data_IF_741283164530
#
_entry.id   IF_741283164530
#
_cell.length_a   1.000
_cell.length_b   1.000
_cell.length_c   1.000
_cell.angle_alpha   90.00
_cell.angle_beta   90.00
_cell.angle_gamma   90.00
#
_symmetry.space_group_name_H-M   'P 1'
#
loop_
_entity.id
_entity.type
_entity.pdbx_description
1 polymer ?
#
# COMPACT_ATOMS: atom_id res chain seq x y z
N UNK A 1 0.96 -17.59 20.51
CA UNK A 1 0.13 -15.91 21.44
C UNK A 1 0.28 -16.03 22.78
N UNK A 2 -0.01 -14.47 22.88
CA UNK A 2 -0.25 -14.15 24.06
C UNK A 2 -1.17 -13.79 24.60
N UNK A 3 -2.57 -13.44 23.85
CA UNK A 3 -3.78 -12.95 24.08
C UNK A 3 -4.60 -14.11 23.38
N UNK A 4 -5.65 -14.66 23.08
CA UNK A 4 -6.44 -15.40 22.58
C UNK A 4 -7.47 -14.57 21.24
N UNK A 5 -7.65 -13.04 21.71
CA UNK A 5 -8.09 -12.24 20.85
C UNK A 5 -7.38 -11.90 19.92
N UNK A 6 -5.97 -12.17 19.53
CA UNK A 6 -5.33 -12.06 18.29
C UNK A 6 -5.46 -12.73 17.60
N UNK A 7 -6.60 -14.14 17.63
CA UNK A 7 -7.08 -15.08 16.69
C UNK A 7 -8.21 -13.96 15.92
N UNK A 8 -8.52 -12.72 16.06
CA UNK A 8 -9.36 -12.06 15.47
C UNK A 8 -8.57 -11.29 13.90
N UNK A 9 -6.73 -11.22 13.84
CA UNK A 9 -6.46 -11.30 12.93
C UNK A 9 -6.24 -11.64 11.90
N UNK A 10 -6.45 -13.69 12.11
CA UNK A 10 -6.63 -14.50 10.70
C UNK A 10 -7.53 -14.10 9.70
N UNK A 11 -8.48 -13.97 9.82
CA UNK A 11 -9.70 -14.02 8.43
C UNK A 11 -8.92 -12.34 7.91
N UNK A 12 -8.85 -11.26 8.58
CA UNK A 12 -7.95 -10.36 7.77
C UNK A 12 -6.81 -10.01 7.25
N UNK A 13 -5.88 -11.09 7.66
CA UNK A 13 -4.55 -11.63 6.81
C UNK A 13 -4.88 -12.45 5.82
N UNK A 14 -5.81 -13.48 6.14
CA UNK A 14 -6.36 -14.18 4.88
C UNK A 14 -7.07 -13.77 3.46
N UNK A 15 -7.92 -12.62 4.09
CA UNK A 15 -8.78 -11.97 2.86
C UNK A 15 -8.00 -11.13 2.45
N UNK A 16 -7.26 -10.09 2.60
CA UNK A 16 -5.87 -9.08 2.37
C UNK A 16 -5.03 -10.19 1.64
N UNK A 17 -4.38 -11.05 1.50
CA UNK A 17 -3.86 -12.13 0.75
C UNK A 17 -5.01 -12.41 -0.30
N UNK A 18 -6.23 -12.36 -0.07
CA UNK A 18 -7.28 -12.55 -1.44
C UNK A 18 -7.49 -11.57 -2.52
N UNK A 19 -7.10 -10.46 -1.26
CA UNK A 19 -7.58 -9.09 -2.07
C UNK A 19 -6.06 -8.80 -3.08
N UNK A 20 -5.07 -9.02 -2.97
CA UNK A 20 -3.69 -8.92 -3.53
C UNK A 20 -3.59 -10.08 -4.92
N UNK A 21 -4.15 -11.01 -4.24
CA UNK A 21 -3.95 -12.10 -5.60
C UNK A 21 -5.69 -11.60 -6.96
N UNK A 22 -6.38 -10.66 -6.16
CA UNK A 22 -7.57 -10.35 -7.35
C UNK A 22 -6.74 -8.66 -7.77
N UNK A 23 -6.35 -7.99 -7.30
CA UNK A 23 -5.17 -7.12 -7.66
C UNK A 23 -4.33 -7.53 -8.40
N UNK A 24 -2.97 -8.23 -8.46
CA UNK A 24 -2.68 -8.76 -9.56
C UNK A 24 -3.06 -9.38 -10.91
N UNK A 25 -4.20 -9.95 -10.37
CA UNK A 25 -4.64 -10.26 -11.61
C UNK A 25 -5.45 -9.27 -12.24
N UNK A 26 -5.79 -8.29 -11.90
CA UNK A 26 -6.56 -7.01 -12.45
C UNK A 26 -5.45 -6.16 -13.26
N UNK A 27 -3.67 -6.22 -12.22
CA UNK A 27 -2.95 -5.63 -12.97
C UNK A 27 -2.08 -6.48 -14.18
N UNK A 28 -2.30 -7.64 -13.92
CA UNK A 28 -1.86 -8.23 -15.46
C UNK A 28 -2.76 -8.03 -16.74
N UNK A 29 -4.41 -8.14 -16.16
CA UNK A 29 -5.25 -7.55 -17.48
C UNK A 29 -4.87 -6.49 -18.13
N UNK A 30 -4.67 -4.94 -17.24
CA UNK A 30 -4.33 -4.07 -17.74
C UNK A 30 -3.20 -3.97 -18.68
N UNK A 31 -1.61 -4.95 -18.18
CA UNK A 31 -0.59 -4.98 -18.47
C UNK A 31 -1.11 -5.85 -20.49
N UNK A 32 -2.09 -7.16 -20.44
CA UNK A 32 -2.27 -7.34 -21.36
C UNK A 32 -3.07 -6.53 -22.41
N UNK A 33 -4.14 -5.37 -21.84
CA UNK A 33 -4.66 -4.38 -22.63
C UNK A 33 -3.71 -3.01 -23.08
N UNK A 34 -2.23 -3.30 -22.75
CA UNK A 34 -1.44 -2.50 -22.89
C UNK A 34 -0.66 -2.92 -24.52
N UNK A 35 -0.74 -3.99 -24.51
CA UNK A 35 -0.50 -4.89 -25.68
C UNK A 35 -1.49 -4.63 -26.65
N UNK A 36 -2.43 -5.02 -26.50
CA UNK A 36 -3.63 -5.43 -27.04
C UNK A 36 -4.98 -4.69 -26.34
N UNK A 37 -5.35 -3.74 -26.82
CA UNK A 37 -6.54 -2.69 -26.33
C UNK A 37 -7.75 -3.25 -26.48
N UNK A 38 -8.24 -3.91 -27.51
CA UNK A 38 -9.45 -4.33 -27.23
C UNK A 38 -9.74 -6.27 -26.45
N UNK A 39 -8.32 -6.41 -25.48
CA UNK A 39 -8.54 -6.91 -24.91
C UNK A 39 -9.81 -7.61 -23.72
N UNK A 40 -10.76 -8.09 -23.47
CA UNK A 40 -11.94 -8.63 -22.55
C UNK A 40 -12.38 -7.40 -22.93
N UNK A 41 -12.25 -6.68 -24.55
CA UNK A 41 -13.69 -5.47 -24.12
C UNK A 41 -14.71 -6.29 -25.53
N UNK A 42 -15.90 -5.78 -25.34
CA UNK A 42 -16.59 -5.00 -24.24
C UNK A 42 -16.67 -5.38 -22.25
N UNK A 43 -16.69 -6.72 -21.86
CA UNK A 43 -16.73 -7.10 -20.74
C UNK A 43 -16.07 -6.32 -20.00
N UNK A 44 -14.33 -6.21 -19.96
CA UNK A 44 -14.24 -5.70 -18.47
C UNK A 44 -13.19 -4.28 -19.86
N UNK A 45 -13.73 -3.01 -19.87
CA UNK A 45 -13.04 -2.17 -20.50
C UNK A 45 -11.72 -1.39 -19.54
N UNK A 46 -10.55 -0.82 -19.97
CA UNK A 46 -9.58 -0.49 -19.93
C UNK A 46 -9.48 0.32 -18.30
N UNK A 47 -10.45 1.16 -18.49
CA UNK A 47 -10.75 1.82 -17.33
C UNK A 47 -11.30 1.73 -15.80
N UNK A 48 -12.39 0.30 -16.62
CA UNK A 48 -12.95 -0.65 -15.12
C UNK A 48 -12.11 -1.55 -14.68
N UNK A 49 -11.48 -2.15 -15.46
CA UNK A 49 -10.18 -3.05 -15.39
C UNK A 49 -9.09 -2.15 -13.73
N UNK A 50 -8.62 -0.97 -14.32
CA UNK A 50 -7.62 -0.23 -13.84
C UNK A 50 -8.94 0.68 -12.56
N UNK A 51 -9.61 0.92 -12.75
CA UNK A 51 -11.02 1.72 -11.03
C UNK A 51 -10.92 -0.06 -9.99
N UNK A 52 -10.78 -1.51 -10.60
CA UNK A 52 -10.79 -2.36 -9.79
C UNK A 52 -9.80 -2.70 -9.48
N UNK A 53 -8.38 -2.67 -10.28
CA UNK A 53 -6.93 -2.75 -9.65
C UNK A 53 -6.44 -1.71 -8.44
N UNK A 54 -6.81 -0.45 -9.13
CA UNK A 54 -6.51 0.67 -7.61
C UNK A 54 -7.17 0.54 -6.14
N UNK A 55 -8.82 0.13 -6.38
CA UNK A 55 -9.37 -0.04 -5.34
C UNK A 55 -9.18 -1.36 -4.39
N UNK A 56 -8.81 -2.31 -5.70
CA UNK A 56 -8.42 -3.69 -4.60
C UNK A 56 -7.50 -3.49 -3.61
N UNK A 57 -6.38 -2.64 -4.25
CA UNK A 57 -4.94 -2.05 -3.65
C UNK A 57 -5.37 -1.54 -2.47
N UNK A 58 -5.93 -0.95 -2.23
CA UNK A 58 -6.22 0.60 -0.90
C UNK A 58 -7.17 -0.53 0.09
N UNK A 59 -8.03 -1.48 -0.40
CA UNK A 59 -8.82 -2.25 0.23
C UNK A 59 -7.76 -3.94 1.00
N UNK A 60 -7.27 -4.07 0.29
CA UNK A 60 -6.26 -4.78 0.65
C UNK A 60 -4.81 -4.93 2.07
N UNK A 61 -4.71 -3.40 1.41
CA UNK A 61 -4.01 -1.97 2.80
C UNK A 61 -4.46 -2.30 4.00
N UNK A 62 -5.99 -1.80 4.05
CA UNK A 62 -7.01 -1.71 4.42
C UNK A 62 -7.01 -2.71 5.78
N UNK A 63 -7.29 -3.75 4.97
CA UNK A 63 -7.21 -5.31 5.71
C UNK A 63 -6.55 -5.64 6.61
N UNK A 64 -5.24 -5.70 5.88
CA UNK A 64 -3.83 -5.71 6.55
C UNK A 64 -3.38 -4.78 7.40
N UNK A 65 -3.40 -3.50 7.75
CA UNK A 65 -3.58 -2.69 9.14
C UNK A 65 -4.60 -3.16 9.89
N UNK A 66 -6.03 -3.30 9.85
CA UNK A 66 -6.68 -3.76 10.37
C UNK A 66 -5.97 -4.98 11.29
N UNK A 67 -5.89 -6.32 10.65
CA UNK A 67 -5.11 -7.48 10.70
C UNK A 67 -4.07 -7.05 11.73
N UNK A 68 -3.23 -6.81 11.45
CA UNK A 68 -1.96 -5.98 12.27
C UNK A 68 -2.54 -5.52 13.59
N UNK A 69 -2.90 -4.61 13.67
CA UNK A 69 -3.22 -4.27 14.68
C UNK A 69 -3.93 -4.83 15.97
N UNK A 70 -4.97 -5.35 15.12
CA UNK A 70 -5.50 -6.56 15.96
C UNK A 70 -4.80 -7.37 16.22
N UNK A 71 -3.47 -7.52 16.13
CA UNK A 71 -3.00 -9.07 16.77
C UNK A 71 -1.43 -8.06 17.27
N UNK A 72 -1.08 -6.40 16.98
CA UNK A 72 0.38 -6.17 18.13
C UNK A 72 -0.53 -5.35 18.93
N UNK A 73 -2.06 -4.71 19.13
CA UNK A 73 -2.55 -3.95 19.96
C UNK A 73 -2.79 -4.87 21.40
N UNK A 74 -3.63 -6.26 21.25
CA UNK A 74 -3.22 -7.11 22.64
C UNK A 74 -2.42 -6.97 23.23
N UNK A 75 -0.91 -7.27 22.69
CA UNK A 75 0.45 -7.38 23.39
C UNK A 75 0.76 -5.77 23.57
N UNK A 76 0.83 -5.11 22.78
CA UNK A 76 1.15 -3.68 23.32
C UNK A 76 0.80 -3.30 24.83
N UNK A 77 -0.83 -3.65 24.15
CA UNK A 77 -1.76 -2.64 25.45
C UNK A 77 -2.10 -3.72 26.72
N UNK A 78 -0.70 -4.98 27.00
CA UNK A 78 -1.19 -6.20 28.01
C UNK A 78 -2.38 -6.20 28.30
N UNK A 79 -3.44 -6.18 27.38
CA UNK A 79 -5.01 -7.24 27.44
C UNK A 79 -5.51 -7.76 26.17
N UNK A 80 -6.39 -8.55 26.55
CA UNK A 80 -7.56 -9.03 25.22
C UNK A 80 -8.29 -7.38 24.47
N UNK A 81 -8.39 -7.81 23.67
CA UNK A 81 -9.16 -7.15 22.86
C UNK A 81 -10.45 -6.49 23.47
N UNK A 82 -10.75 -5.19 23.20
CA UNK A 82 -12.27 -4.51 24.12
C UNK A 82 -13.36 -5.25 23.45
N UNK A 83 -13.37 -5.84 21.84
CA UNK A 83 -14.71 -6.39 21.56
C UNK A 83 -14.26 -7.37 20.68
N UNK A 84 -13.70 -8.27 20.47
CA UNK A 84 -13.55 -9.56 19.56
C UNK A 84 -14.88 -9.60 18.63
N UNK A 85 -15.74 -9.57 19.13
CA UNK A 85 -17.24 -9.46 18.21
C UNK A 85 -17.11 -8.43 17.83
N UNK A 86 -16.93 -7.05 17.83
CA UNK A 86 -16.97 -6.47 17.15
C UNK A 86 -16.23 -6.54 16.25
N UNK A 87 -15.07 -6.84 16.10
CA UNK A 87 -14.05 -6.87 15.27
C UNK A 87 -14.21 -8.09 14.33
N UNK A 88 -14.82 -9.02 14.50
CA UNK A 88 -15.56 -9.91 13.30
C UNK A 88 -16.72 -9.29 12.58
N UNK A 89 -17.72 -8.57 13.09
CA UNK A 89 -19.01 -8.55 12.87
C UNK A 89 -18.10 -7.03 11.70
N UNK A 90 -17.39 -5.79 12.23
CA UNK A 90 -16.22 -5.49 11.16
C UNK A 90 -16.02 -5.69 10.01
N UNK A 91 -15.48 -7.10 10.06
CA UNK A 91 -14.73 -7.59 9.04
C UNK A 91 -15.67 -7.88 7.90
N UNK A 92 -16.91 -8.28 8.41
CA UNK A 92 -17.85 -8.98 7.38
C UNK A 92 -18.58 -7.98 6.61
N UNK A 93 -18.95 -6.86 7.35
CA UNK A 93 -19.51 -5.61 6.96
C UNK A 93 -18.55 -5.05 5.71
N UNK A 94 -17.20 -5.05 6.05
CA UNK A 94 -16.26 -4.17 5.29
C UNK A 94 -15.92 -5.46 4.31
N UNK A 95 -16.12 -6.69 4.35
CA UNK A 95 -15.55 -7.71 3.09
C UNK A 95 -16.82 -7.46 2.34
N UNK A 96 -18.33 -7.58 2.72
CA UNK A 96 -19.11 -7.80 2.16
C UNK A 96 -19.20 -6.28 1.21
N UNK A 97 -19.49 -5.18 1.70
CA UNK A 97 -19.70 -3.97 1.17
C UNK A 97 -18.47 -3.77 -0.12
N UNK A 98 -17.20 -4.02 0.40
CA UNK A 98 -16.26 -4.02 -0.68
C UNK A 98 -16.55 -5.08 -1.92
N UNK A 99 -16.83 -6.43 -1.30
CA UNK A 99 -17.14 -7.91 -2.77
C UNK A 99 -18.21 -6.70 -3.63
N UNK A 100 -19.40 -6.38 -2.98
CA UNK A 100 -20.15 -6.08 -3.63
C UNK A 100 -19.92 -4.26 -4.11
N UNK A 101 -19.12 -3.22 -3.63
CA UNK A 101 -18.85 -2.26 -4.71
C UNK A 101 -17.63 -2.78 -5.85
N UNK A 102 -17.05 -3.99 -5.27
CA UNK A 102 -16.37 -4.52 -6.77
C UNK A 102 -17.37 -5.00 -7.85
N UNK A 103 -18.11 -5.81 -7.60
CA UNK A 103 -18.80 -6.86 -8.49
C UNK A 103 -20.02 -5.72 -9.21
N UNK A 104 -20.12 -4.19 -8.83
CA UNK A 104 -20.93 -3.43 -9.16
C UNK A 104 -20.26 -2.85 -10.17
N UNK A 105 -19.07 -2.48 -10.14
CA UNK A 105 -17.61 -2.11 -11.13
C UNK A 105 -17.45 -3.13 -12.28
N UNK A 106 -18.00 -4.18 -11.79
CA UNK A 106 -18.04 -5.32 -12.82
C UNK A 106 -18.99 -5.97 -13.76
N UNK A 107 -20.46 -5.31 -13.21
CA UNK A 107 -21.56 -6.28 -13.59
C UNK A 107 -22.17 -4.85 -13.95
N UNK A 108 -21.68 -3.63 -13.81
CA UNK A 108 -22.67 -2.74 -14.39
C UNK A 108 -21.51 -2.21 -15.89
N UNK A 109 -22.81 -2.19 -16.97
CA UNK A 109 -22.68 -2.07 -17.83
C UNK A 109 -21.56 -0.77 -18.12
N UNK A 110 -20.71 -0.24 -18.71
CA UNK A 110 -19.78 0.73 -19.15
C UNK A 110 -20.52 2.22 -19.32
N UNK A 111 -21.20 2.06 -19.95
CA UNK A 111 -22.31 2.82 -20.96
C UNK A 111 -22.82 3.58 -19.49
N UNK A 112 -23.64 2.27 -18.69
CA UNK A 112 -24.39 3.24 -17.67
C UNK A 112 -23.70 3.44 -16.80
N UNK A 113 -22.41 3.43 -16.31
CA UNK A 113 -21.60 3.79 -15.65
C UNK A 113 -21.16 5.01 -15.80
N UNK A 114 -20.99 5.23 -17.22
CA UNK A 114 -20.71 6.50 -17.82
C UNK A 114 -21.68 7.90 -17.50
N UNK A 115 -23.32 7.28 -17.87
CA UNK A 115 -24.02 8.27 -17.33
C UNK A 115 -24.48 8.45 -16.26
N UNK A 116 -23.96 7.68 -14.95
CA UNK A 116 -24.58 7.68 -13.22
C UNK A 116 -23.35 8.75 -12.74
N UNK A 117 -22.31 8.42 -13.66
CA UNK A 117 -20.91 9.65 -13.38
C UNK A 117 -21.13 10.79 -12.39
N UNK A 118 -22.18 11.35 -12.95
CA UNK A 118 -22.44 12.87 -12.07
C UNK A 118 -23.48 12.54 -11.07
N UNK A 119 -24.28 11.35 -10.74
CA UNK A 119 -24.81 11.30 -9.50
C UNK A 119 -23.80 10.72 -8.42
N UNK A 120 -23.62 12.08 -7.43
CA UNK A 120 -22.60 12.09 -6.22
C UNK A 120 -23.45 10.26 -5.36
N UNK A 121 -24.32 9.84 -5.44
CA UNK A 121 -24.58 8.66 -4.63
C UNK A 121 -23.91 7.45 -5.38
N UNK A 122 -23.91 7.33 -6.41
CA UNK A 122 -23.50 6.51 -7.69
C UNK A 122 -21.77 6.10 -7.65
N UNK A 123 -21.25 5.24 -8.89
CA UNK A 123 -19.57 5.48 -8.85
C UNK A 123 -19.43 6.63 -9.52
N UNK A 124 -18.53 7.36 -9.17
CA UNK A 124 -17.87 8.30 -9.94
C UNK A 124 -16.61 7.79 -10.02
N UNK A 125 -16.05 7.81 -11.88
CA UNK A 125 -14.90 7.01 -12.41
C UNK A 125 -13.85 8.80 -12.52
N UNK A 126 -14.41 9.70 -11.93
CA UNK A 126 -13.15 10.73 -12.07
C UNK A 126 -12.00 10.57 -11.16
N UNK A 127 -12.43 10.19 -9.73
CA UNK A 127 -11.36 10.57 -8.56
C UNK A 127 -10.41 9.04 -8.44
N UNK A 128 -9.50 8.86 -8.87
CA UNK A 128 -8.89 7.70 -9.11
C UNK A 128 -8.94 7.36 -7.50
N UNK A 129 -8.74 6.08 -6.96
CA UNK A 129 -8.60 5.48 -5.45
C UNK A 129 -10.26 6.00 -5.06
N UNK A 130 -10.79 7.53 -5.08
CA UNK A 130 -11.69 7.64 -4.78
C UNK A 130 -13.06 7.72 -5.51
N UNK A 131 -13.28 6.49 -6.40
CA UNK A 131 -14.25 6.28 -7.38
C UNK A 131 -15.26 5.85 -6.51
N UNK A 132 -15.61 5.46 -5.63
CA UNK A 132 -16.45 4.94 -4.33
C UNK A 132 -18.09 5.23 -4.60
N UNK A 133 -19.06 4.59 -4.44
CA UNK A 133 -20.36 5.24 -4.66
C UNK A 133 -20.42 6.23 -3.00
N UNK A 134 -20.80 7.24 -2.53
CA UNK A 134 -21.18 7.61 -1.16
C UNK A 134 -21.44 7.14 -0.72
N UNK A 135 -22.56 5.87 -1.03
CA UNK A 135 -23.00 4.78 -0.17
C UNK A 135 -21.67 4.10 0.57
N UNK A 136 -21.16 3.54 0.18
CA UNK A 136 -19.79 3.07 -0.19
C UNK A 136 -18.82 3.66 1.02
N UNK A 137 -18.29 5.17 0.39
CA UNK A 137 -17.83 5.74 1.60
C UNK A 137 -18.46 5.77 3.23
N UNK A 138 -20.03 6.21 3.18
CA UNK A 138 -20.09 6.26 4.23
C UNK A 138 -19.93 4.80 5.45
N UNK A 139 -20.23 3.66 4.31
CA UNK A 139 -19.99 2.39 5.07
C UNK A 139 -18.53 2.00 5.22
N UNK A 140 -17.42 2.94 4.86
CA UNK A 140 -15.86 3.33 5.26
C UNK A 140 -16.09 3.62 6.20
N UNK A 141 -16.64 4.95 6.53
CA UNK A 141 -16.49 5.76 7.44
C UNK A 141 -17.15 4.77 8.89
N UNK A 142 -18.15 3.95 8.83
CA UNK A 142 -18.66 3.22 10.07
C UNK A 142 -17.82 2.28 10.00
N UNK A 143 -17.22 1.08 8.99
CA UNK A 143 -16.39 0.52 9.66
C UNK A 143 -14.89 1.10 10.61
N UNK A 144 -14.11 2.09 9.55
CA UNK A 144 -13.21 2.40 10.44
C UNK A 144 -13.08 3.49 11.81
N UNK A 145 -14.60 3.96 12.00
CA UNK A 145 -14.90 4.15 13.45
C UNK A 145 -15.13 3.41 14.22
N UNK A 146 -15.91 2.02 13.63
CA UNK A 146 -15.84 0.58 14.63
C UNK A 146 -14.67 0.32 15.00
N UNK A 147 -13.76 0.14 13.99
CA UNK A 147 -11.98 0.09 14.13
C UNK A 147 -11.48 0.79 14.98
N UNK A 148 -11.59 2.43 14.73
CA UNK A 148 -10.97 2.96 15.68
C UNK A 148 -11.23 2.79 16.78
N UNK A 149 -12.72 2.71 17.69
CA UNK A 149 -13.55 2.39 18.87
C UNK A 149 -12.87 1.20 19.36
N UNK A 150 -12.62 0.02 19.12
CA UNK A 150 -12.40 -1.08 19.29
C UNK A 150 -10.97 -1.46 20.09
N UNK A 151 -9.88 -0.67 19.08
CA UNK A 151 -8.27 0.02 19.10
C UNK A 151 -7.92 0.83 20.60
N UNK A 152 -8.90 1.96 19.95
CA UNK A 152 -8.83 2.68 21.15
C UNK A 152 -9.59 2.72 22.41
N UNK A 153 -10.34 1.65 22.73
CA UNK A 153 -11.01 1.34 24.09
C UNK A 153 -10.22 0.44 24.79
N UNK A 154 -9.34 -0.34 23.74
CA UNK A 154 -8.09 -1.43 23.84
C UNK A 154 -6.94 -0.86 24.56
N UNK A 155 -6.64 -0.01 23.65
CA UNK A 155 -5.63 0.68 24.67
C UNK A 155 -5.82 1.91 25.68
N UNK A 156 -6.41 2.78 25.76
CA UNK A 156 -7.02 3.41 26.99
C UNK A 156 -7.57 2.60 28.29
N UNK A 157 -7.85 1.08 28.44
CA UNK A 157 -7.92 0.33 29.20
C UNK A 157 -6.69 -0.27 29.34
N UNK A 158 -6.15 -0.35 29.08
CA UNK A 158 -4.41 -1.01 28.94
C UNK A 158 -3.13 -0.48 28.97
N UNK A 159 -1.79 -1.05 29.26
CA UNK A 159 -0.72 -0.58 28.82
C UNK A 159 -0.98 0.62 27.49
N UNK A 160 0.07 1.74 28.17
CA UNK A 160 -0.36 2.72 26.55
C UNK A 160 1.37 2.65 26.30
N UNK A 161 1.74 2.41 25.14
CA UNK A 161 3.08 2.38 24.33
C UNK A 161 3.29 3.17 23.13
N UNK A 162 4.46 4.02 22.78
CA UNK A 162 4.35 4.31 22.03
C UNK A 162 3.73 4.18 20.49
N UNK A 163 4.20 2.94 20.37
CA UNK A 163 3.52 2.13 19.29
C UNK A 163 2.04 2.59 19.52
N UNK A 164 1.65 1.94 20.44
CA UNK A 164 -0.12 2.10 20.22
C UNK A 164 -0.14 3.67 19.92
N UNK A 165 0.55 4.41 20.69
CA UNK A 165 -0.33 6.13 20.71
C UNK A 165 0.30 6.66 18.93
N UNK A 166 1.50 6.35 18.35
CA UNK A 166 1.48 6.55 16.87
C UNK A 166 0.40 5.48 16.01
N UNK A 167 -0.41 4.45 15.99
CA UNK A 167 -1.12 3.69 15.80
C UNK A 167 -2.45 4.19 15.86
N UNK A 168 -2.79 4.74 16.75
CA UNK A 168 -4.25 5.71 17.65
C UNK A 168 -3.88 6.81 16.46
N UNK A 169 -2.83 7.85 16.32
CA UNK A 169 -2.60 9.07 15.72
C UNK A 169 -3.17 8.71 14.39
N UNK A 170 -2.57 7.81 13.82
CA UNK A 170 -2.26 7.40 12.00
C UNK A 170 -4.05 7.31 12.08
N UNK A 171 -4.28 6.20 12.87
CA UNK A 171 -5.95 5.67 12.90
C UNK A 171 -7.14 7.10 12.55
N UNK A 172 -7.00 7.75 13.58
CA UNK A 172 -7.93 9.25 13.82
C UNK A 172 -7.20 10.02 12.66
N UNK A 173 -5.91 10.48 12.27
CA UNK A 173 -6.06 11.09 11.17
C UNK A 173 -6.16 10.69 9.87
N UNK A 174 -6.59 9.35 9.49
CA UNK A 174 -6.92 8.21 8.45
C UNK A 174 -8.51 8.66 8.28
N UNK A 175 -9.11 8.76 9.46
CA UNK A 175 -10.67 8.78 9.15
C UNK A 175 -10.95 10.38 8.94
N UNK A 176 -10.19 11.20 9.77
CA UNK A 176 -10.06 12.50 9.71
C UNK A 176 -10.05 13.00 8.19
N UNK A 177 -8.92 12.71 7.12
CA UNK A 177 -8.78 13.31 5.93
C UNK A 177 -9.87 12.58 5.04
N UNK A 178 -9.96 11.66 5.30
CA UNK A 178 -11.16 10.69 4.44
C UNK A 178 -12.70 11.47 4.36
N UNK A 179 -12.99 12.72 5.30
CA UNK A 179 -14.26 13.38 5.38
C UNK A 179 -14.01 14.37 4.22
N UNK A 180 -12.70 14.62 3.72
CA UNK A 180 -12.72 15.61 2.58
C UNK A 180 -12.84 14.62 1.21
N UNK A 181 -13.06 13.65 1.12
CA UNK A 181 -13.51 12.85 -0.33
C UNK A 181 -15.10 12.72 -0.34
N UNK A 182 -16.16 13.93 0.86
CA UNK A 182 -17.36 14.23 0.58
C UNK A 182 -17.19 15.25 -0.30
N UNK A 183 -16.07 15.71 -0.36
CA UNK A 183 -16.42 16.98 -0.37
C UNK A 183 -16.07 16.95 -2.05
N UNK A 184 -17.26 17.65 -2.87
CA UNK A 184 -17.03 17.99 -4.38
C UNK A 184 -17.57 19.25 -4.59
N UNK A 185 -16.39 20.12 -5.36
CA UNK A 185 -16.24 21.60 -5.63
C UNK A 185 -16.29 21.11 -7.68
N UNK A 186 -17.04 21.85 -7.94
CA UNK A 186 -17.64 22.28 -9.05
C UNK A 186 -16.32 22.65 -9.68
N UNK A 187 -15.52 23.60 -9.17
CA UNK A 187 -14.03 23.71 -9.90
C UNK A 187 -12.53 22.92 -9.91
N UNK A 188 -12.78 22.96 -11.07
CA UNK A 188 -11.37 21.61 -11.42
C UNK A 188 -10.35 21.55 -10.66
N UNK A 189 -9.74 22.38 -10.69
CA UNK A 189 -8.66 23.15 -9.54
C UNK A 189 -8.71 22.70 -8.50
N UNK A 190 -9.64 23.08 -7.89
CA UNK A 190 -10.08 22.65 -6.11
C UNK A 190 -10.80 21.74 -5.98
N UNK A 191 -11.33 20.66 -7.08
CA UNK A 191 -11.39 19.70 -7.06
C UNK A 191 -9.98 18.88 -6.91
N UNK A 192 -9.60 18.73 -7.75
CA UNK A 192 -7.95 18.55 -7.40
C UNK A 192 -7.13 18.48 -6.14
N UNK A 193 -7.08 19.77 -5.79
CA UNK A 193 -6.40 20.02 -4.76
C UNK A 193 -7.14 19.42 -3.17
N UNK A 194 -8.53 18.61 -3.41
CA UNK A 194 -8.94 18.25 -1.96
C UNK A 194 -8.73 16.69 -2.60
N UNK A 195 -9.09 16.48 -3.86
CA UNK A 195 -8.62 14.72 -4.09
C UNK A 195 -7.19 14.03 -3.50
N UNK A 196 -6.39 15.37 -3.86
CA UNK A 196 -4.59 14.65 -3.61
C UNK A 196 -4.99 14.97 -2.06
N UNK A 197 -4.76 16.01 -1.64
CA UNK A 197 -5.31 16.19 -0.02
C UNK A 197 -5.93 14.60 0.70
N UNK A 198 -6.79 14.17 0.06
CA UNK A 198 -7.16 12.90 0.58
C UNK A 198 -5.93 11.93 0.23
N UNK A 199 -5.61 11.90 -0.20
CA UNK A 199 -4.91 10.43 -1.84
C UNK A 199 -3.12 10.63 -0.71
N UNK A 200 -2.56 11.75 -0.51
CA UNK A 200 -1.75 12.19 -0.20
C UNK A 200 -1.34 12.21 0.95
N UNK A 201 -1.91 12.31 1.90
CA UNK A 201 -2.25 12.56 3.40
C UNK A 201 -2.60 11.25 3.73
N UNK A 202 -3.29 10.44 3.25
CA UNK A 202 -3.46 8.72 3.49
C UNK A 202 -1.93 8.17 3.26
N UNK A 203 -1.43 7.77 2.34
CA UNK A 203 -0.57 7.51 1.77
C UNK A 203 1.17 7.96 2.44
N UNK A 204 1.29 9.39 2.22
CA UNK A 204 2.76 9.54 2.18
C UNK A 204 2.25 10.69 3.86
N UNK A 205 1.54 10.13 4.52
CA UNK A 205 1.10 10.89 5.81
C UNK A 205 1.11 9.90 7.18
N UNK A 206 -0.71 9.83 7.09
CA UNK A 206 -0.75 8.45 8.18
C UNK A 206 -1.06 7.27 8.32
N UNK A 207 -0.75 6.73 6.86
CA UNK A 207 -0.57 5.00 6.65
C UNK A 207 0.88 5.02 7.32
N UNK A 208 2.20 5.91 6.71
CA UNK A 208 3.18 6.38 7.33
C UNK A 208 3.32 5.91 8.69
N UNK A 209 2.43 6.34 9.78
CA UNK A 209 2.06 6.02 10.78
C UNK A 209 2.09 4.80 11.73
N UNK A 210 0.88 4.26 10.78
CA UNK A 210 0.35 3.05 11.06
C UNK A 210 1.50 1.81 10.65
N UNK A 211 1.81 1.82 9.61
CA UNK A 211 3.23 1.27 9.09
C UNK A 211 4.39 1.39 9.92
N UNK A 212 4.78 2.62 10.44
CA UNK A 212 5.46 2.76 11.61
C UNK A 212 5.49 1.74 12.90
N UNK A 213 4.09 2.19 13.33
CA UNK A 213 3.66 1.16 14.74
C UNK A 213 4.10 -0.16 14.50
N UNK A 214 3.63 -0.74 13.00
CA UNK A 214 3.85 -2.33 12.81
C UNK A 214 5.24 -2.34 12.71
N UNK A 215 6.02 -1.91 11.73
CA UNK A 215 7.80 -2.32 11.92
C UNK A 215 8.12 -1.88 12.93
N UNK A 216 7.82 -1.07 13.40
CA UNK A 216 8.79 -1.10 15.05
C UNK A 216 8.37 -2.08 15.94
N UNK A 217 6.57 -2.92 15.69
CA UNK A 217 6.49 -3.99 16.67
C UNK A 217 7.15 -5.16 16.10
N UNK A 218 7.53 -5.39 15.04
CA UNK A 218 7.97 -6.97 14.13
C UNK A 218 9.58 -6.46 14.39
N UNK A 219 10.15 -4.90 14.62
CA UNK A 219 11.81 -5.24 14.81
C UNK A 219 11.69 -5.45 16.20
N UNK A 220 11.09 -4.60 17.18
CA UNK A 220 10.79 -5.02 18.51
C UNK A 220 11.28 -6.81 18.73
N UNK A 221 9.74 -7.60 18.31
CA UNK A 221 9.79 -9.60 18.24
C UNK A 221 11.03 -9.73 17.81
N UNK A 222 11.46 -9.48 16.42
CA UNK A 222 12.10 -10.22 15.95
C UNK A 222 13.40 -9.87 15.91
N UNK A 223 14.38 -8.86 16.08
CA UNK A 223 15.69 -8.24 16.46
C UNK A 223 15.74 -8.25 17.72
N UNK A 224 15.06 -8.02 18.68
CA UNK A 224 15.07 -7.91 20.51
C UNK A 224 15.65 -6.32 20.66
N UNK A 225 15.64 -5.74 19.02
CA UNK A 225 16.23 -4.34 19.57
C UNK A 225 16.04 -3.42 20.71
N UNK A 226 16.37 -2.92 21.43
CA UNK A 226 15.88 -1.81 22.77
C UNK A 226 14.42 -1.57 22.30
N UNK A 227 13.38 -1.22 23.02
CA UNK A 227 12.13 -0.36 22.65
C UNK A 227 12.24 0.87 22.51
N UNK A 228 13.36 1.55 23.79
CA UNK A 228 13.65 2.88 23.61
C UNK A 228 13.99 3.61 22.67
N UNK A 229 15.20 2.81 22.05
CA UNK A 229 15.72 3.36 20.39
C UNK A 229 14.70 3.42 19.76
N UNK A 230 13.64 2.43 19.54
CA UNK A 230 12.17 2.36 18.34
C UNK A 230 11.72 3.48 18.84
N UNK A 231 11.68 3.84 20.14
CA UNK A 231 10.64 4.92 20.22
C UNK A 231 11.03 6.82 19.99
N UNK A 232 12.39 6.77 20.19
CA UNK A 232 12.99 7.97 19.63
C UNK A 232 13.04 7.80 18.36
N UNK A 233 13.10 7.14 17.49
CA UNK A 233 12.42 7.18 16.05
C UNK A 233 11.22 7.53 15.61
N UNK A 234 10.11 6.34 16.56
CA UNK A 234 8.82 6.75 15.95
C UNK A 234 8.34 8.23 16.47
N UNK A 235 8.92 8.55 17.30
CA UNK A 235 8.61 10.35 17.41
C UNK A 235 9.22 11.29 16.37
N UNK A 236 10.37 10.54 15.94
CA UNK A 236 10.78 11.97 14.79
C UNK A 236 10.00 11.46 13.56
N UNK A 237 9.76 10.01 13.43
CA UNK A 237 8.83 9.91 11.78
C UNK A 237 7.34 10.49 12.85
N UNK A 238 6.83 10.65 13.71
CA UNK A 238 5.36 11.51 13.92
C UNK A 238 5.47 12.80 13.57
N UNK A 239 6.88 13.09 14.22
CA UNK A 239 7.26 14.55 13.67
C UNK A 239 6.76 15.26 12.49
N UNK A 240 8.06 14.38 11.72
CA UNK A 240 8.15 14.63 10.26
C UNK A 240 7.09 14.09 9.30
N UNK A 241 6.17 13.33 8.95
CA UNK A 241 5.14 13.11 8.64
C UNK A 241 3.96 14.10 9.08
N UNK A 242 4.07 14.50 9.99
CA UNK A 242 2.19 15.48 10.10
C UNK A 242 3.34 16.59 9.18
N UNK A 243 4.39 16.98 9.64
CA UNK A 243 4.95 17.96 8.96
C UNK A 243 5.38 17.89 7.44
N UNK A 244 5.66 17.43 7.03
CA UNK A 244 6.37 16.95 5.24
C UNK A 244 5.17 16.29 4.86
N UNK A 245 4.58 15.85 5.18
CA UNK A 245 3.23 15.07 4.74
C UNK A 245 2.19 16.00 4.44
N UNK A 246 1.88 16.81 5.49
CA UNK A 246 0.86 17.98 5.09
C UNK A 246 1.54 18.94 3.84
N UNK A 247 2.57 19.34 4.17
CA UNK A 247 3.30 20.21 2.66
C UNK A 247 3.48 19.97 1.64
N UNK A 248 3.76 18.43 1.80
CA UNK A 248 4.25 17.60 1.20
C UNK A 248 3.34 17.77 -0.20
N UNK A 249 2.00 17.87 -0.13
CA UNK A 249 0.66 17.60 -0.50
C UNK A 249 0.80 18.43 -2.44
N UNK A 250 2.10 19.61 -1.70
CA UNK A 250 1.82 20.86 -2.73
C UNK A 250 2.96 19.86 -4.21
N UNK A 251 3.35 18.64 -3.67
CA UNK A 251 3.69 17.74 -5.04
C UNK A 251 2.94 17.21 -5.62
N UNK A 252 1.68 17.16 -5.62
CA UNK A 252 0.52 16.70 -6.43
C UNK A 252 -0.02 18.12 -6.80
N UNK A 253 0.39 19.19 -7.15
CA UNK A 253 -0.74 20.17 -7.46
C UNK A 253 0.38 21.05 -9.09
N UNK A 254 1.03 20.36 -9.59
CA UNK A 254 1.65 20.60 -10.74
C UNK A 254 0.40 20.35 -11.90
N UNK A 255 0.02 21.64 -12.65
CA UNK A 255 -0.78 21.82 -13.52
C UNK A 255 -2.32 21.97 -13.16
N UNK A 256 -2.44 21.95 -12.08
CA UNK A 256 -3.98 22.32 -11.70
C UNK A 256 -4.08 23.83 -11.61
N UNK A 257 -3.00 24.86 -11.56
CA UNK A 257 -3.28 26.38 -11.74
C UNK A 257 -2.86 26.47 -10.02
N UNK A 258 -2.59 25.96 -9.00
CA UNK A 258 -2.08 26.22 -7.89
C UNK A 258 -0.50 27.34 -7.67
N UNK A 259 -0.67 28.17 -6.79
CA UNK A 259 0.73 29.07 -7.04
C UNK A 259 1.95 28.25 -7.02
N UNK A 260 2.84 28.52 -7.64
CA UNK A 260 4.30 27.69 -7.86
C UNK A 260 4.81 27.23 -6.87
N UNK A 261 5.05 28.67 -5.57
CA UNK A 261 5.62 28.22 -4.19
C UNK A 261 5.02 26.52 -3.76
N UNK A 262 3.90 26.12 -3.96
CA UNK A 262 3.43 25.01 -3.60
C UNK A 262 4.04 23.85 -4.32
N UNK A 263 4.24 23.80 -5.38
CA UNK A 263 5.52 22.93 -6.19
C UNK A 263 6.62 22.71 -5.55
N UNK A 264 7.55 24.04 -5.10
CA UNK A 264 8.71 24.06 -4.12
C UNK A 264 8.53 23.31 -3.02
N UNK A 265 7.29 23.81 -2.20
CA UNK A 265 7.68 23.24 -0.51
C UNK A 265 7.26 21.97 -0.45
N UNK A 266 6.19 21.81 -1.53
CA UNK A 266 5.59 20.14 -1.61
C UNK A 266 7.05 19.32 -2.40
N UNK A 267 7.98 19.32 -2.96
CA UNK A 267 9.18 18.97 -3.40
C UNK A 267 9.97 18.28 -1.87
N UNK A 268 10.35 19.37 -1.57
CA UNK A 268 11.16 19.47 -0.25
C UNK A 268 10.66 19.13 0.96
N UNK A 269 9.48 18.89 0.97
CA UNK A 269 9.06 18.29 2.24
C UNK A 269 8.91 16.97 2.08
N UNK A 270 8.85 16.61 0.41
CA UNK A 270 8.66 15.47 0.26
C UNK A 270 10.26 14.70 0.58
N UNK A 271 11.28 15.63 0.06
CA UNK A 271 12.67 14.89 0.00
C UNK A 271 13.00 14.40 1.35
N UNK A 272 12.32 14.51 2.33
CA UNK A 272 12.86 14.61 3.69
C UNK A 272 12.58 13.43 4.65
N UNK A 273 10.88 12.61 4.45
CA UNK A 273 10.12 11.84 4.89
C UNK A 273 10.42 10.74 4.79
N UNK A 274 11.19 10.09 3.86
CA UNK A 274 11.26 8.79 3.84
C UNK A 274 12.73 8.49 4.72
N UNK A 275 13.22 9.11 5.23
CA UNK A 275 14.93 9.42 5.42
C UNK A 275 14.60 8.80 7.04
N UNK A 276 13.73 9.51 7.98
CA UNK A 276 13.25 8.68 9.57
C UNK A 276 13.30 7.21 9.42
N UNK A 277 12.38 6.91 8.75
CA UNK A 277 11.90 5.55 8.35
C UNK A 277 13.01 4.47 7.83
N UNK A 278 13.69 4.72 6.81
CA UNK A 278 15.05 4.11 7.07
C UNK A 278 16.01 4.10 7.61
N UNK A 279 16.30 5.26 8.54
CA UNK A 279 17.25 5.14 9.17
C UNK A 279 17.12 4.42 10.65
N UNK A 280 15.27 4.39 10.79
CA UNK A 280 15.25 3.48 12.05
C UNK A 280 15.35 1.75 11.96
N UNK A 281 15.31 1.64 10.76
CA UNK A 281 15.39 -0.28 9.83
C UNK A 281 16.87 -0.15 10.44
N UNK A 282 17.76 0.74 9.52
CA UNK A 282 19.55 0.40 9.63
C UNK A 282 19.99 0.25 10.87
N UNK A 283 19.25 1.15 11.65
CA UNK A 283 19.44 1.19 13.20
C UNK A 283 19.28 -0.27 13.60
N UNK A 284 18.09 -0.50 13.73
CA UNK A 284 17.83 -1.78 14.11
C UNK A 284 18.34 -2.87 13.67
N UNK A 285 18.30 -3.21 12.59
CA UNK A 285 19.56 -4.38 11.89
C UNK A 285 21.18 -3.81 12.46
N UNK A 286 21.50 -3.06 12.67
CA UNK A 286 22.76 -3.01 13.35
C UNK A 286 22.72 -3.32 14.52
N UNK A 287 21.99 -2.94 15.12
CA UNK A 287 21.91 -3.76 16.60
C UNK A 287 21.81 -4.61 16.98
N UNK A 288 20.60 -5.55 15.40
CA UNK A 288 20.80 -7.30 15.64
C UNK A 288 21.92 -7.57 15.32
N UNK A 289 22.94 -7.20 14.50
CA UNK A 289 23.83 -8.05 14.20
C UNK A 289 24.85 -7.52 15.09
N UNK A 290 24.90 -6.72 15.90
CA UNK A 290 25.53 -6.95 17.10
C UNK A 290 25.55 -7.51 18.13
N UNK A 291 24.30 -7.96 18.31
CA UNK A 291 23.62 -8.83 19.74
C UNK A 291 23.94 -10.54 19.31
N UNK A 292 24.24 -10.75 17.83
CA UNK A 292 25.01 -12.59 17.57
C UNK A 292 23.60 -13.15 17.81
N UNK A 293 22.08 -12.98 17.64
CA UNK A 293 21.15 -13.71 18.23
C UNK A 293 20.89 -14.61 17.11
N UNK A 294 20.63 -15.76 16.86
CA UNK A 294 20.16 -16.75 15.80
C UNK A 294 18.44 -16.32 15.72
N UNK A 295 17.66 -16.35 14.96
CA UNK A 295 16.99 -15.63 15.03
C UNK A 295 15.37 -17.18 14.28
N UNK A 296 14.74 -17.24 15.55
CA UNK A 296 13.91 -18.27 14.89
C UNK A 296 12.47 -17.88 13.54
N UNK A 297 12.57 -16.47 13.38
CA UNK A 297 11.72 -16.39 12.06
C UNK A 297 13.11 -15.66 11.42
N UNK A 298 13.50 -16.15 10.91
CA UNK A 298 14.52 -15.31 9.57
C UNK A 298 13.56 -14.79 8.52
N UNK A 299 12.43 -14.94 8.01
CA UNK A 299 11.71 -15.00 6.93
C UNK A 299 10.97 -13.48 7.04
N UNK A 300 10.72 -13.47 8.61
CA UNK A 300 9.62 -11.97 8.76
C UNK A 300 11.00 -10.99 8.49
N UNK A 301 12.02 -11.41 9.18
CA UNK A 301 13.44 -10.17 9.19
C UNK A 301 13.80 -10.16 7.84
N UNK A 302 13.64 -11.03 7.18
CA UNK A 302 13.77 -10.72 5.70
C UNK A 302 12.99 -9.97 4.82
N UNK A 303 11.44 -10.04 5.12
CA UNK A 303 10.76 -8.88 4.60
C UNK A 303 10.69 -7.79 5.44
N UNK A 304 10.88 -7.25 6.40
CA UNK A 304 11.07 -6.11 7.07
C UNK A 304 12.73 -5.52 6.68
N UNK A 305 13.37 -6.16 6.19
CA UNK A 305 14.84 -5.74 5.35
C UNK A 305 14.31 -5.36 3.64
N UNK A 306 13.34 -6.26 2.96
CA UNK A 306 13.03 -5.44 2.09
C UNK A 306 12.01 -4.89 2.23
N UNK A 307 11.06 -4.21 2.92
CA UNK A 307 10.12 -3.19 3.42
C UNK A 307 11.32 -1.77 3.17
N UNK A 308 12.67 -1.98 4.13
CA UNK A 308 13.02 -1.08 4.23
C UNK A 308 13.97 -0.71 3.14
N UNK A 309 14.44 -1.45 2.47
CA UNK A 309 15.47 -1.19 0.77
C UNK A 309 14.17 -0.84 -0.28
N UNK A 310 13.18 -1.80 -0.50
CA UNK A 310 12.44 -1.13 -1.28
C UNK A 310 11.12 -0.35 -1.15
N UNK A 311 11.03 0.16 -0.44
CA UNK A 311 10.32 1.63 -0.23
C UNK A 311 11.40 2.50 0.11
N UNK A 312 11.92 2.65 0.20
CA UNK A 312 13.66 3.78 -0.09
C UNK A 312 13.76 3.63 -1.53
N UNK A 313 14.36 3.02 -2.05
CA UNK A 313 13.80 2.87 -3.60
C UNK A 313 12.88 3.78 -4.14
N UNK A 314 11.60 3.26 -4.10
CA UNK A 314 10.34 3.51 -4.48
C UNK A 314 9.60 4.74 -4.22
N UNK A 315 9.49 4.93 -2.48
CA UNK A 315 8.68 5.70 -2.52
C UNK A 315 10.28 7.28 -2.06
N UNK A 316 11.14 6.73 -1.46
CA UNK A 316 12.46 7.53 -1.64
C UNK A 316 12.84 8.45 -2.64
N UNK A 317 13.13 7.40 -3.21
CA UNK A 317 14.22 7.67 -4.67
C UNK A 317 13.39 8.43 -6.15
N UNK A 318 12.71 7.23 -6.21
CA UNK A 318 11.69 7.37 -7.36
C UNK A 318 10.68 7.95 -6.79
N UNK A 319 10.14 8.84 -5.82
CA UNK A 319 9.24 9.48 -5.72
C UNK A 319 9.70 11.09 -5.36
N UNK A 320 10.93 10.94 -5.27
CA UNK A 320 11.62 12.43 -4.44
C UNK A 320 12.06 13.30 -6.62
N UNK A 321 12.17 11.86 -7.04
CA UNK A 321 12.61 12.61 -8.43
C UNK A 321 11.49 12.77 -9.13
N UNK A 322 10.70 12.21 -8.85
CA UNK A 322 9.07 13.01 -9.50
C UNK A 322 8.58 14.13 -9.01
N UNK A 323 8.86 14.30 -7.86
CA UNK A 323 8.50 15.54 -7.03
C UNK A 323 9.30 16.62 -7.65
N UNK A 324 10.11 16.74 -8.38
CA UNK A 324 11.18 17.70 -8.31
C UNK A 324 10.69 18.64 -9.46
N UNK A 325 10.36 20.10 -10.09
CA UNK A 325 9.40 20.42 -10.60
C UNK A 325 9.63 20.42 -12.01
N UNK A 326 11.48 20.21 -11.95
CA UNK A 326 11.84 20.26 -13.69
C UNK A 326 11.77 19.12 -14.03
N UNK A 327 12.08 17.97 -13.31
CA UNK A 327 11.65 16.48 -13.59
C UNK A 327 10.38 16.04 -13.82
N UNK A 328 9.61 16.72 -13.03
CA UNK A 328 7.75 16.29 -13.05
C UNK A 328 7.43 17.01 -14.37
N UNK A 329 8.30 18.38 -14.85
CA UNK A 329 7.72 19.43 -16.20
C UNK A 329 7.82 17.71 -17.10
N UNK A 330 8.85 17.11 -17.27
CA UNK A 330 8.71 15.83 -18.54
C UNK A 330 7.96 14.41 -18.26
N UNK A 331 8.11 14.64 -16.97
CA UNK A 331 7.58 13.41 -16.22
C UNK A 331 5.48 12.94 -15.84
N UNK A 332 5.13 13.88 -15.68
CA UNK A 332 4.02 13.92 -15.77
C UNK A 332 3.05 13.59 -16.12
N UNK A 333 2.31 12.50 -16.10
CA UNK A 333 1.39 11.81 -16.72
C UNK A 333 2.03 10.56 -17.82
N UNK A 334 3.32 10.24 -17.40
CA UNK A 334 4.08 9.13 -18.28
C UNK A 334 4.14 7.92 -17.15
N UNK A 335 4.90 7.12 -17.91
CA UNK A 335 4.80 5.78 -17.32
C UNK A 335 5.69 5.80 -16.17
N UNK A 336 6.11 6.38 -15.96
CA UNK A 336 7.49 6.97 -15.26
C UNK A 336 6.56 7.11 -13.60
N UNK A 337 5.56 7.64 -13.40
CA UNK A 337 3.89 8.12 -12.57
C UNK A 337 3.79 6.96 -11.91
N UNK A 338 3.38 4.91 -12.74
CA UNK A 338 3.14 3.96 -12.49
C UNK A 338 4.27 3.19 -12.25
N UNK A 339 5.72 3.45 -12.49
CA UNK A 339 6.66 2.93 -12.36
C UNK A 339 7.10 3.24 -10.63
N UNK A 340 6.53 4.65 -10.34
CA UNK A 340 6.72 5.29 -8.51
C UNK A 340 5.69 4.37 -8.09
N UNK A 341 4.76 4.63 -8.28
CA UNK A 341 3.54 3.64 -7.61
C UNK A 341 3.53 2.15 -7.10
N UNK A 342 4.01 1.45 -8.21
CA UNK A 342 4.08 0.21 -7.87
C UNK A 342 5.38 -0.23 -7.11
N UNK A 343 6.65 0.63 -7.33
CA UNK A 343 7.80 0.33 -6.01
C UNK A 343 7.53 0.83 -4.93
N UNK A 344 6.82 1.75 -4.92
CA UNK A 344 6.29 2.35 -3.46
C UNK A 344 5.24 1.44 -2.42
N UNK A 345 4.27 1.45 -3.49
CA UNK A 345 3.08 0.35 -2.69
C UNK A 345 3.41 -0.25 -2.56
N UNK A 346 4.77 -1.65 -3.23
CA UNK A 346 4.81 -2.69 -3.17
C UNK A 346 5.67 -2.66 -1.79
N UNK A 347 6.80 -1.84 -2.11
CA UNK A 347 7.71 -2.07 -0.80
C UNK A 347 7.46 -1.41 0.73
N UNK A 348 6.87 -0.15 0.66
CA UNK A 348 6.15 0.29 2.13
C UNK A 348 5.08 -0.59 2.65
N UNK A 349 3.91 -0.58 1.75
CA UNK A 349 2.78 -1.30 2.22
C UNK A 349 2.34 -2.85 1.87
N UNK A 350 2.75 -3.37 1.20
CA UNK A 350 2.18 -5.18 0.22
C UNK A 350 3.56 -5.83 1.44
N UNK A 351 5.15 -5.36 1.42
CA UNK A 351 5.93 -6.27 2.29
C UNK A 351 5.73 -5.54 3.37
N UNK A 352 5.29 -5.13 4.11
CA UNK A 352 4.91 -4.66 5.82
C UNK A 352 3.67 -5.89 5.88
N UNK A 353 2.87 -6.06 5.20
CA UNK A 353 1.93 -6.72 5.59
C UNK A 353 2.55 -8.35 5.30
N UNK A 354 3.14 -8.80 4.29
CA UNK A 354 3.91 -10.14 4.65
C UNK A 354 4.86 -10.20 5.17
N UNK A 355 5.51 -8.90 6.18
CA UNK A 355 6.27 -9.06 7.58
C UNK A 355 5.52 -9.36 8.47
N UNK A 356 4.03 -8.82 8.66
CA UNK A 356 3.37 -8.98 9.58
C UNK A 356 2.42 -10.27 9.90
N UNK A 357 2.28 -11.19 8.50
CA UNK A 357 1.91 -12.25 8.59
C UNK A 357 3.11 -13.37 8.73
N UNK A 358 3.92 -13.28 8.38
CA UNK A 358 5.09 -13.84 8.04
C UNK A 358 5.54 -14.12 9.59
N UNK A 359 5.47 -13.11 10.49
CA UNK A 359 5.49 -13.34 11.77
C UNK A 359 4.61 -13.57 12.76
N UNK A 360 2.99 -13.48 12.38
CA UNK A 360 2.11 -13.56 13.34
C UNK A 360 1.29 -14.56 12.97
N UNK A 361 1.15 -15.51 11.57
CA UNK A 361 0.40 -16.47 10.97
C UNK A 361 0.72 -18.35 11.35
N UNK A 362 2.41 -18.25 11.75
CA UNK A 362 2.71 -19.20 12.16
C UNK A 362 2.98 -19.45 13.77
N UNK A 363 2.52 -18.16 14.24
CA UNK A 363 2.42 -18.63 15.56
C UNK A 363 0.58 -18.67 16.07
N UNK A 364 -0.17 -17.72 15.48
CA UNK A 364 -1.66 -18.23 15.52
C UNK A 364 -1.87 -19.55 15.02
N UNK A 365 -1.04 -20.42 13.92
CA UNK A 365 -1.52 -21.97 13.73
C UNK A 365 -0.32 -23.15 14.71
N UNK A 366 0.08 -22.56 15.51
CA UNK A 366 0.50 -23.36 16.69
C UNK A 366 1.95 -24.01 16.09
N UNK A 367 2.66 -23.08 14.79
CA UNK A 367 3.44 -23.73 14.63
C UNK A 367 4.71 -23.25 15.12
N UNK A 368 5.54 -23.62 16.39
CA UNK A 368 6.42 -23.09 16.87
C UNK A 368 7.74 -23.51 16.63
N UNK A 369 8.94 -22.45 16.43
CA UNK A 369 10.16 -22.58 16.74
C UNK A 369 10.58 -23.80 16.02
N UNK A 370 11.83 -23.51 15.23
CA UNK A 370 12.75 -24.59 14.09
C UNK A 370 11.79 -25.31 13.34
N UNK A 371 10.69 -25.91 13.93
CA UNK A 371 9.85 -26.50 12.80
C UNK A 371 9.22 -26.37 11.36
N UNK A 372 10.00 -24.91 11.36
CA UNK A 372 8.99 -24.29 9.54
C UNK A 372 10.36 -23.64 8.67
N UNK A 373 11.62 -24.94 8.89
CA UNK A 373 12.48 -24.05 8.06
C UNK A 373 12.19 -24.47 6.24
N UNK A 374 11.24 -25.76 6.01
CA UNK A 374 10.78 -25.88 4.59
C UNK A 374 9.85 -24.80 4.12
N UNK A 375 9.09 -24.24 4.95
CA UNK A 375 7.99 -23.83 4.29
C UNK A 375 8.70 -22.21 4.83
N UNK A 376 9.53 -21.67 5.43
CA UNK A 376 10.29 -20.40 5.13
C UNK A 376 11.40 -20.56 3.58
N UNK A 377 12.24 -21.41 3.58
CA UNK A 377 12.83 -21.75 2.23
C UNK A 377 11.54 -21.42 0.99
N UNK A 378 10.21 -21.99 0.82
CA UNK A 378 9.48 -21.79 0.37
C UNK A 378 9.10 -20.22 -0.27
N UNK A 379 8.63 -19.79 0.97
CA UNK A 379 8.31 -18.13 1.19
C UNK A 379 9.70 -17.78 0.84
N UNK A 380 10.83 -17.82 1.14
CA UNK A 380 12.24 -17.30 0.49
C UNK A 380 12.46 -16.76 -1.07
N UNK A 381 11.89 -17.96 -1.95
CA UNK A 381 11.28 -18.44 -2.92
C UNK A 381 10.51 -17.35 -3.51
N UNK A 382 9.24 -17.36 -2.77
CA UNK A 382 7.96 -16.42 -3.34
C UNK A 382 8.54 -15.03 -2.87
N UNK A 383 9.51 -14.45 -2.03
CA UNK A 383 10.30 -13.34 -1.69
C UNK A 383 10.60 -12.80 -3.04
N UNK A 384 11.62 -13.69 -3.78
CA UNK A 384 12.42 -13.34 -4.41
C UNK A 384 12.07 -13.18 -5.75
N UNK A 385 11.25 -14.00 -5.79
CA UNK A 385 10.05 -14.16 -7.50
C UNK A 385 9.00 -12.64 -7.60
N UNK A 386 8.73 -12.32 -6.20
CA UNK A 386 7.87 -10.88 -6.51
C UNK A 386 8.66 -10.05 -6.28
N UNK A 387 10.05 -9.83 -5.58
CA UNK A 387 10.84 -8.51 -5.36
C UNK A 387 11.46 -8.36 -6.76
N UNK A 388 12.39 -9.31 -7.60
CA UNK A 388 12.65 -9.43 -8.58
C UNK A 388 11.33 -8.98 -10.43
N UNK A 389 10.31 -9.70 -10.21
CA UNK A 389 9.20 -9.25 -10.56
C UNK A 389 8.61 -7.99 -10.74
N UNK A 390 8.90 -7.28 -9.08
CA UNK A 390 8.46 -6.15 -8.87
C UNK A 390 9.20 -5.36 -9.65
N UNK A 391 10.75 -4.97 -9.53
CA UNK A 391 11.86 -4.14 -9.74
C UNK A 391 11.72 -4.32 -11.21
N UNK A 392 11.49 -5.51 -12.17
CA UNK A 392 11.62 -5.57 -13.70
C UNK A 392 10.33 -5.24 -13.88
N UNK A 393 9.02 -5.07 -13.40
CA UNK A 393 8.12 -4.38 -13.93
C UNK A 393 8.09 -2.73 -13.86
N UNK A 394 8.88 -2.46 -12.79
CA UNK A 394 8.97 -1.04 -12.58
C UNK A 394 10.25 -0.59 -13.39
N UNK A 395 11.12 -1.03 -13.46
CA UNK A 395 12.19 -1.15 -14.77
C UNK A 395 11.81 -1.12 -15.95
N UNK A 396 10.89 -1.73 -16.53
CA UNK A 396 10.13 -1.71 -17.48
C UNK A 396 8.88 -0.11 -17.75
N UNK A 397 8.41 -0.06 -16.68
CA UNK A 397 7.67 1.17 -16.85
C UNK A 397 8.65 2.32 -16.52
N UNK A 398 9.91 2.48 -16.06
CA UNK A 398 10.53 3.63 -16.33
C UNK A 398 11.01 3.91 -17.58
N UNK A 399 11.92 2.66 -18.47
CA UNK A 399 11.59 2.48 -19.70
C UNK A 399 11.14 3.05 -20.60
N UNK A 400 9.84 3.07 -20.59
CA UNK A 400 8.28 3.21 -21.26
C UNK A 400 7.95 4.68 -20.63
N UNK A 401 8.05 5.38 -19.83
CA UNK A 401 7.89 6.59 -19.43
C UNK A 401 9.05 7.26 -20.18
N UNK A 402 10.10 7.30 -20.22
CA UNK A 402 11.42 7.58 -20.50
C UNK A 402 11.45 7.70 -21.84
N UNK A 403 11.01 6.47 -22.70
CA UNK A 403 10.55 6.72 -24.26
C UNK A 403 9.62 7.43 -24.33
N UNK A 404 8.35 7.82 -23.58
CA UNK A 404 7.49 8.36 -23.93
C UNK A 404 7.79 9.95 -24.08
N UNK A 405 8.59 10.56 -23.00
CA UNK A 405 9.26 11.53 -22.85
C UNK A 405 10.36 12.00 -24.13
N UNK A 406 11.11 10.39 -24.82
CA UNK A 406 11.87 11.10 -25.93
C UNK A 406 11.35 11.09 -27.32
N UNK A 407 9.83 10.35 -27.18
CA UNK A 407 8.71 10.43 -28.33
C UNK A 407 7.74 11.89 -28.45
N UNK A 408 7.10 12.11 -27.34
CA UNK A 408 6.31 13.29 -26.90
C UNK A 408 6.89 14.39 -26.92
N UNK A 409 8.30 14.93 -26.37
CA UNK A 409 8.23 16.02 -25.60
C UNK A 409 9.71 16.10 -25.70
N UNK A 410 10.58 15.22 -25.97
CA UNK A 410 11.77 16.07 -26.33
C UNK A 410 12.01 16.60 -27.38
N UNK A 411 11.72 16.21 -28.69
CA UNK A 411 11.46 17.05 -29.99
C UNK A 411 10.62 18.34 -29.74
N UNK A 412 10.80 19.36 -29.56
CA UNK A 412 9.96 20.66 -29.42
C UNK A 412 9.47 20.75 -30.90
N UNK A 413 9.39 19.75 -31.86
CA UNK A 413 9.26 19.75 -33.03
C UNK A 413 8.07 19.48 -33.93
N UNK A 414 7.70 19.63 -35.13
CA UNK A 414 6.33 18.96 -35.73
C UNK A 414 6.80 17.30 -35.83
N UNK A 415 8.06 16.56 -35.25
CA UNK A 415 8.17 15.26 -35.00
C UNK A 415 8.07 14.40 -34.28
N UNK A 416 7.16 15.29 -32.88
CA UNK A 416 6.83 14.84 -31.97
C UNK A 416 5.65 13.89 -31.89
N UNK A 417 5.41 12.38 -31.74
CA UNK A 417 4.71 11.64 -32.06
C UNK A 417 3.43 11.83 -30.43
N UNK A 418 2.13 11.70 -31.25
CA UNK A 418 0.96 11.19 -30.55
C UNK A 418 1.14 10.56 -29.51
N UNK A 419 -0.11 10.65 -29.03
CA UNK A 419 -0.17 9.43 -27.92
C UNK A 419 -0.14 8.13 -28.05
N UNK A 420 -1.11 7.96 -28.98
CA UNK A 420 -1.45 6.69 -29.54
C UNK A 420 -0.31 5.86 -30.15
N UNK A 421 0.48 6.80 -31.08
CA UNK A 421 1.84 6.34 -32.23
C UNK A 421 2.60 5.91 -30.94
N UNK A 422 3.14 6.96 -30.00
CA UNK A 422 3.67 6.54 -28.91
C UNK A 422 3.62 4.88 -28.26
N UNK A 423 2.71 4.90 -27.75
CA UNK A 423 1.95 3.44 -27.28
C UNK A 423 2.28 2.36 -28.44
N UNK A 424 2.20 2.59 -29.17
CA UNK A 424 2.42 1.14 -30.11
C UNK A 424 4.31 1.06 -30.39
N UNK A 425 5.05 2.35 -30.26
CA UNK A 425 6.36 2.18 -30.49
C UNK A 425 6.82 1.61 -29.44
N UNK A 426 6.03 1.58 -27.87
CA UNK A 426 6.39 0.90 -26.84
C UNK A 426 6.07 -0.22 -26.47
N UNK A 427 5.25 -1.00 -26.98
CA UNK A 427 4.65 -2.32 -27.26
C UNK A 427 5.71 -3.53 -26.50
N UNK A 428 6.87 -4.00 -27.04
CA UNK A 428 8.06 -4.40 -26.94
C UNK A 428 8.44 -4.35 -24.98
N UNK A 429 8.38 -2.87 -24.32
CA UNK A 429 8.56 -2.60 -23.51
C UNK A 429 7.48 -3.26 -23.00
N UNK A 430 5.95 -3.26 -23.01
CA UNK A 430 4.77 -3.75 -22.19
C UNK A 430 4.80 -5.24 -22.12
N UNK A 431 5.08 -5.80 -22.95
CA UNK A 431 5.75 -7.14 -23.02
C UNK A 431 6.54 -7.88 -21.96
N UNK A 432 8.00 -6.70 -21.86
CA UNK A 432 8.77 -7.36 -20.58
C UNK A 432 8.00 -7.02 -19.29
N UNK A 433 7.83 -5.90 -19.36
CA UNK A 433 6.72 -5.30 -17.85
C UNK A 433 5.40 -6.89 -17.89
N UNK A 434 4.57 -7.76 -18.71
CA UNK A 434 3.64 -8.56 -18.91
C UNK A 434 4.35 -9.87 -18.25
N UNK A 435 6.02 -9.94 -18.63
CA UNK A 435 6.71 -10.95 -18.30
C UNK A 435 7.23 -10.76 -16.44
N UNK A 436 7.21 -9.54 -16.18
CA UNK A 436 7.97 -9.59 -14.37
C UNK A 436 6.58 -9.42 -13.86
N UNK A 437 5.66 -8.66 -14.41
CA UNK A 437 3.81 -9.23 -13.96
C UNK A 437 4.02 -10.83 -13.36
N UNK A 438 3.67 -11.47 -14.52
CA UNK A 438 3.68 -12.83 -14.03
C UNK A 438 4.50 -13.58 -13.73
N UNK A 439 5.50 -13.39 -13.27
CA UNK A 439 6.89 -13.39 -12.56
C UNK A 439 6.24 -12.99 -10.70
N UNK A 440 5.86 -11.80 -10.56
CA UNK A 440 5.31 -11.74 -9.57
C UNK A 440 4.12 -11.97 -9.32
N UNK A 441 3.30 -12.66 -9.88
CA UNK A 441 1.90 -13.21 -9.29
C UNK A 441 2.49 -14.44 -9.05
N UNK A 442 3.25 -15.11 -9.86
CA UNK A 442 3.95 -16.78 -9.79
C UNK A 442 4.42 -16.88 -7.82
N UNK A 443 5.58 -15.78 -7.82
CA UNK A 443 5.78 -14.82 -6.71
C UNK A 443 4.69 -15.35 -5.28
N UNK A 444 4.00 -15.08 -5.40
CA UNK A 444 2.66 -14.56 -3.88
C UNK A 444 2.27 -15.84 -4.56
N UNK A 445 2.08 -16.92 -5.83
CA UNK A 445 1.41 -18.66 -5.19
C UNK A 445 2.35 -19.21 -5.08
N UNK A 446 4.04 -18.85 -4.91
CA UNK A 446 4.80 -19.35 -3.69
C UNK A 446 4.59 -19.14 -2.92
N UNK A 447 4.68 -17.89 -2.49
CA UNK A 447 4.02 -17.65 -1.24
C UNK A 447 2.94 -18.14 -0.61
N UNK A 448 1.59 -18.07 -0.59
CA UNK A 448 0.40 -18.93 -0.65
C UNK A 448 0.86 -20.45 -0.53
N UNK A 449 1.64 -21.26 -1.06
CA UNK A 449 1.67 -22.60 -1.33
C UNK A 449 2.49 -22.68 0.35
N UNK A 450 3.52 -21.83 0.59
CA UNK A 450 4.40 -22.27 1.74
C UNK A 450 3.32 -22.35 2.83
N UNK A 451 2.38 -21.84 2.95
CA UNK A 451 1.21 -22.50 4.25
C UNK A 451 0.43 -23.86 4.67
N UNK A 452 0.89 -24.53 3.19
CA UNK A 452 0.47 -26.01 3.04
C UNK A 452 1.24 -26.98 2.95
N UNK A 453 3.01 -26.32 3.29
CA UNK A 453 3.87 -27.11 3.31
C UNK A 453 3.83 -28.09 4.65
N UNK A 454 4.12 -28.87 4.13
CA UNK A 454 3.95 -30.14 5.79
C UNK A 454 5.62 -30.58 6.37
N UNK A 455 5.78 -30.14 7.66
CA UNK A 455 7.12 -30.64 7.74
C UNK A 455 6.93 -31.55 8.77
N UNK A 456 7.56 -32.37 9.13
CA UNK A 456 7.61 -33.37 9.77
C UNK A 456 7.78 -33.03 11.28
N UNK A 457 6.72 -33.42 12.29
CA UNK A 457 6.81 -33.07 13.58
C UNK A 457 7.74 -33.57 14.27
N UNK A 458 8.96 -32.98 14.36
CA UNK A 458 9.77 -33.81 14.86
C UNK A 458 9.46 -33.72 16.88
N UNK A 459 9.17 -35.09 17.32
CA UNK A 459 8.80 -35.14 18.63
C UNK A 459 10.20 -34.82 19.50
#
# INVERSE_FOLDING_TARGET
MKYTSQMVAKPYFIFALVLLAGEILFGLILGFQYINGDFLFPLIPFNVARMVHTNLLIVLILFAFMGASYYLVPEESERELWSPKLAIITFWIFAIAGVATILGYLLVPYATLAEITYNNLLPTMGREFLEQPTISKIGIVIVVLSFILNIAMTVLKGRKTVITVVLLTGLFGMAFFFLFAFYLPENLAVDKFFWWFVIHLWVEGVWELILGAILSFVLIKVTGVDREHIDKWLYLIIAMTLVSGIVGTGHHFFYIGTPDYWLWLGSIASAVEPLPFFLMVLYAFSMEKQRRIDHENKIALTWAKGTAVIAFLGAGVWGFLHTLAPVNYYTHGTQLTAAHGHLSFFGAYIMIMFCIISYAMPIMRGRLKGNCEKAQNVEKAGFWLMVIGMLGVTLALTVAGVWQIVLQRWPESADALGFMATQAEIIPVYVVRLVFGLMTFSGLLVYLYSFFVKEPVTK
#
